data_IF_204946908094
#
_entry.id   IF_204946908094
#
_cell.length_a   1.000
_cell.length_b   1.000
_cell.length_c   1.000
_cell.angle_alpha   90.00
_cell.angle_beta   90.00
_cell.angle_gamma   90.00
#
_symmetry.space_group_name_H-M   'P 1'
#
loop_
_entity.id
_entity.type
_entity.pdbx_description
1 polymer ?
#
# COMPACT_ATOMS: atom_id res chain seq x y z
N UNK A 1 25.85 -1.48 23.25
CA UNK A 1 24.95 -1.02 22.63
C UNK A 1 23.78 -1.35 22.24
N UNK A 2 22.96 -0.56 22.61
CA UNK A 2 21.97 -0.35 22.45
C UNK A 2 20.96 0.04 21.00
N UNK A 3 20.12 -0.64 20.75
CA UNK A 3 19.37 -0.65 19.22
C UNK A 3 19.61 1.15 19.62
N UNK A 4 18.68 1.15 18.09
CA UNK A 4 18.43 2.70 17.90
C UNK A 4 17.03 2.61 18.57
N UNK A 5 16.11 3.64 18.94
CA UNK A 5 14.83 3.84 19.63
C UNK A 5 14.21 4.89 18.86
N UNK A 6 14.79 5.71 17.23
CA UNK A 6 14.06 6.52 16.61
C UNK A 6 14.26 6.27 15.21
N UNK A 7 13.84 6.05 14.31
CA UNK A 7 13.52 5.52 12.80
C UNK A 7 12.75 6.51 12.27
N UNK A 8 14.00 7.34 10.99
CA UNK A 8 12.36 7.65 9.87
C UNK A 8 11.97 6.83 8.81
N UNK A 9 11.04 6.57 8.80
CA UNK A 9 10.53 5.76 7.20
C UNK A 9 10.93 6.81 6.29
N UNK A 10 11.33 6.19 5.36
CA UNK A 10 11.54 7.02 4.15
C UNK A 10 11.86 5.49 3.07
N UNK A 11 12.06 5.81 1.73
CA UNK A 11 12.88 5.27 1.04
C UNK A 11 14.23 4.56 0.78
N UNK A 12 14.79 5.41 1.66
CA UNK A 12 15.93 4.38 2.35
C UNK A 12 16.04 3.86 3.70
N UNK A 13 15.37 3.71 4.46
CA UNK A 13 14.82 2.96 5.16
C UNK A 13 15.24 1.43 4.91
N UNK A 14 15.27 1.14 4.34
CA UNK A 14 15.16 0.00 3.72
C UNK A 14 15.17 -0.64 2.08
N UNK A 15 16.02 -1.78 2.24
CA UNK A 15 16.26 -2.57 0.52
C UNK A 15 15.04 -2.08 0.06
N UNK A 16 15.08 -1.88 -1.20
CA UNK A 16 13.48 -1.85 -1.94
C UNK A 16 13.29 -3.61 -2.28
N UNK A 17 11.83 -4.50 -2.30
CA UNK A 17 11.48 -5.37 -2.99
C UNK A 17 10.44 -4.98 -4.09
N UNK A 18 10.80 -5.14 -5.29
CA UNK A 18 10.12 -5.37 -6.25
C UNK A 18 9.26 -6.19 -6.47
N UNK A 19 8.28 -6.25 -6.70
CA UNK A 19 6.76 -7.47 -7.16
C UNK A 19 5.40 -6.92 -7.79
N UNK A 20 4.90 -7.74 -8.47
CA UNK A 20 3.12 -7.36 -9.44
C UNK A 20 2.17 -8.03 -8.25
N UNK A 21 1.34 -7.63 -8.49
CA UNK A 21 0.08 -8.35 -8.04
C UNK A 21 0.07 -9.84 -8.38
N UNK A 22 -1.05 -10.94 -8.09
CA UNK A 22 -0.52 -12.02 -8.78
C UNK A 22 -1.83 -11.60 -10.65
N UNK A 23 -0.98 -12.39 -11.50
CA UNK A 23 -1.68 -12.20 -12.48
C UNK A 23 -3.33 -12.49 -13.32
N UNK A 24 -3.97 -13.18 -12.30
CA UNK A 24 -5.26 -13.39 -12.06
C UNK A 24 -6.01 -12.55 -11.50
N UNK A 25 -5.08 -11.17 -10.67
CA UNK A 25 -5.80 -10.11 -9.96
C UNK A 25 -6.16 -9.03 -10.80
N UNK A 26 -5.07 -8.81 -11.78
CA UNK A 26 -4.58 -7.62 -12.31
C UNK A 26 -6.13 -7.77 -13.53
N UNK A 27 -6.92 -6.37 -13.80
CA UNK A 27 -7.53 -5.95 -14.28
C UNK A 27 -7.37 -4.72 -15.58
N UNK A 28 -6.37 -4.40 -14.83
CA UNK A 28 -6.01 -3.35 -16.63
C UNK A 28 -4.55 -3.07 -15.67
N UNK A 29 -3.60 -2.52 -17.36
CA UNK A 29 -2.42 -1.82 -16.69
C UNK A 29 -1.33 -3.38 -16.47
N UNK A 30 -0.20 -2.73 -16.20
CA UNK A 30 0.55 -3.64 -15.44
C UNK A 30 1.74 -2.71 -14.16
N UNK A 31 0.64 -2.64 -12.87
CA UNK A 31 0.77 -1.94 -11.94
C UNK A 31 2.52 -3.01 -11.31
N UNK A 32 3.57 -2.24 -11.23
CA UNK A 32 4.49 -2.76 -10.30
C UNK A 32 4.73 -2.12 -9.17
N UNK A 33 5.23 -2.66 -8.12
CA UNK A 33 4.52 -2.61 -6.42
C UNK A 33 6.16 -2.32 -6.56
N UNK A 34 6.69 -1.39 -5.05
CA UNK A 34 8.14 -1.07 -4.96
C UNK A 34 7.94 -0.53 -3.11
N UNK A 35 8.17 -2.16 -2.39
CA UNK A 35 7.97 -1.70 -1.16
C UNK A 35 9.43 -1.94 -0.13
N UNK A 36 9.59 -0.86 0.45
CA UNK A 36 10.61 -0.53 2.08
C UNK A 36 10.06 -0.88 2.80
N UNK A 37 10.20 -1.81 3.57
CA UNK A 37 9.68 -2.29 4.45
C UNK A 37 10.41 -1.99 5.82
N UNK A 38 10.45 -1.04 6.28
CA UNK A 38 11.70 -0.34 7.51
C UNK A 38 11.56 -1.52 8.81
N UNK A 39 10.14 -1.53 9.07
CA UNK A 39 9.72 -2.35 10.76
C UNK A 39 9.03 -3.65 10.23
N UNK A 40 9.92 -4.76 11.13
CA UNK A 40 9.24 -5.62 11.48
C UNK A 40 8.70 -6.44 12.38
N UNK A 41 8.11 -5.90 13.28
CA UNK A 41 7.52 -6.45 14.79
C UNK A 41 6.65 -7.47 14.99
N UNK A 42 6.77 -8.30 15.27
CA UNK A 42 5.25 -9.52 15.65
C UNK A 42 5.20 -9.45 14.00
N UNK A 43 3.52 -9.28 14.21
CA UNK A 43 2.37 -9.28 13.31
C UNK A 43 2.17 -7.81 12.90
N UNK A 44 3.20 -6.83 13.07
CA UNK A 44 3.23 -5.58 12.46
C UNK A 44 4.33 -5.41 11.76
N UNK A 45 3.84 -4.61 10.29
CA UNK A 45 5.06 -3.92 9.28
C UNK A 45 4.82 -2.37 9.10
N UNK A 46 5.81 -1.77 8.53
CA UNK A 46 5.69 -0.75 8.61
C UNK A 46 6.30 -0.22 7.93
N UNK A 47 6.18 0.88 6.57
CA UNK A 47 7.40 1.20 5.60
C UNK A 47 6.83 1.88 4.52
N UNK A 48 6.97 2.02 3.66
CA UNK A 48 6.64 2.81 2.62
C UNK A 48 6.51 1.57 1.41
N UNK A 49 5.77 2.07 0.21
CA UNK A 49 5.18 1.27 -0.55
C UNK A 49 4.61 2.41 -1.99
N UNK A 50 5.03 1.90 -2.87
CA UNK A 50 5.04 2.51 -4.47
C UNK A 50 4.30 1.87 -5.57
N UNK A 51 3.35 2.41 -6.01
CA UNK A 51 2.87 1.70 -7.41
C UNK A 51 2.61 2.22 -8.54
N UNK A 52 2.99 1.65 -9.42
CA UNK A 52 3.25 2.39 -10.89
C UNK A 52 1.31 1.97 -11.35
N UNK A 53 0.85 2.93 -12.46
CA UNK A 53 -0.02 2.52 -12.89
C UNK A 53 -0.60 1.50 -13.29
N UNK A 54 -2.19 0.96 -12.87
CA UNK A 54 -2.61 -0.22 -13.13
C UNK A 54 -3.88 -0.52 -12.23
N UNK A 55 -4.57 -1.20 -12.04
CA UNK A 55 -5.90 -1.69 -11.67
C UNK A 55 -5.58 -3.32 -11.22
N UNK A 56 -5.93 -3.74 -10.43
CA UNK A 56 -5.78 -5.19 -9.50
C UNK A 56 -7.24 -5.18 -8.30
N UNK A 57 -7.33 -6.42 -8.60
CA UNK A 57 -8.74 -7.13 -7.25
C UNK A 57 -7.70 -6.98 -6.32
N UNK A 58 -8.22 -6.58 -4.78
CA UNK A 58 -7.68 -6.67 -3.88
C UNK A 58 -8.24 -7.34 -2.98
N UNK A 59 -7.71 -7.84 -2.13
CA UNK A 59 -8.85 -8.78 -0.91
C UNK A 59 -7.64 -8.71 0.34
N UNK A 60 -8.69 -8.11 1.33
CA UNK A 60 -7.79 -8.03 2.79
C UNK A 60 -7.85 -8.52 3.65
N UNK A 61 -7.21 -9.64 4.15
CA UNK A 61 -7.41 -10.29 5.47
C UNK A 61 -6.79 -9.57 6.96
N UNK A 62 -5.66 -9.06 6.44
CA UNK A 62 -5.31 -8.45 7.07
C UNK A 62 -6.15 -6.48 7.69
N UNK A 63 -5.04 -6.12 8.62
CA UNK A 63 -5.74 -4.65 8.97
C UNK A 63 -4.62 -3.59 8.29
N UNK A 64 -5.03 -2.49 7.88
CA UNK A 64 -3.41 -1.68 6.91
C UNK A 64 -4.11 -0.17 7.13
N UNK A 65 -3.30 0.58 7.77
CA UNK A 65 -3.39 1.90 8.02
C UNK A 65 -2.47 2.56 6.78
N UNK A 66 -2.76 3.34 5.80
CA UNK A 66 -2.77 3.91 4.63
C UNK A 66 -2.65 5.69 4.67
N UNK A 67 -1.33 5.96 4.86
CA UNK A 67 -1.07 7.29 4.22
C UNK A 67 -0.52 7.93 2.92
N UNK A 68 -1.27 8.42 1.99
CA UNK A 68 -1.00 9.04 0.80
C UNK A 68 -0.14 10.21 0.77
N UNK A 69 1.69 9.75 -0.04
CA UNK A 69 2.37 10.65 0.13
C UNK A 69 2.56 11.54 -1.33
N UNK A 70 2.12 10.29 -1.82
CA UNK A 70 2.15 11.40 -3.61
C UNK A 70 1.30 10.56 -4.49
N UNK A 71 0.79 10.65 -5.70
CA UNK A 71 0.25 10.64 -6.28
C UNK A 71 -1.36 10.86 -6.38
N UNK A 72 -2.38 9.70 -7.28
CA UNK A 72 -3.77 9.79 -7.34
C UNK A 72 -4.11 7.89 -7.40
N UNK A 73 -4.32 7.77 -6.77
CA UNK A 73 -5.53 6.20 -6.92
C UNK A 73 -6.83 6.56 -6.27
N UNK A 74 -7.44 5.48 -6.97
CA UNK A 74 -8.90 5.19 -6.84
C UNK A 74 -9.18 3.87 -6.24
N UNK A 75 -9.87 3.82 -4.58
CA UNK A 75 -9.80 2.48 -4.14
C UNK A 75 -11.67 2.31 -4.29
N UNK A 76 -12.17 1.18 -4.84
CA UNK A 76 -13.65 1.08 -4.81
C UNK A 76 -13.61 -0.57 -4.15
N UNK A 77 -14.40 -0.49 -3.17
CA UNK A 77 -15.13 -1.42 -2.22
C UNK A 77 -16.11 -2.73 -3.53
N UNK A 78 -16.64 -3.68 -3.55
CA UNK A 78 -17.46 -3.89 -4.17
C UNK A 78 -18.70 -4.06 -3.56
N UNK A 79 -19.68 -3.38 -4.61
CA UNK A 79 -21.01 -3.07 -4.16
C UNK A 79 -20.80 -1.57 -3.73
N UNK A 80 -20.05 -0.59 -3.31
CA UNK A 80 -19.67 0.64 -3.37
C UNK A 80 -19.28 1.45 -3.87
N UNK A 81 -18.76 2.80 -3.61
CA UNK A 81 -18.62 3.80 -4.62
C UNK A 81 -17.16 3.82 -4.42
N UNK A 82 -16.63 4.59 -6.01
CA UNK A 82 -15.01 4.51 -6.14
C UNK A 82 -14.74 6.25 -4.94
N UNK A 83 -14.03 5.76 -4.56
CA UNK A 83 -12.93 6.21 -3.33
C UNK A 83 -12.01 6.91 -4.02
N UNK A 84 -11.90 8.53 -4.56
CA UNK A 84 -10.40 8.59 -5.06
C UNK A 84 -9.60 9.52 -3.38
N UNK A 85 -7.83 8.68 -3.65
CA UNK A 85 -7.39 8.39 -2.52
C UNK A 85 -5.87 9.85 -3.32
N UNK A 86 -5.34 10.68 -2.68
CA UNK A 86 -4.73 11.43 -2.75
C UNK A 86 -3.75 11.90 -2.00
N UNK A 87 -2.38 12.69 -2.40
CA UNK A 87 -1.07 13.55 -1.26
C UNK A 87 -2.23 13.79 -0.03
N UNK A 88 -1.91 13.49 1.38
CA UNK A 88 -2.15 13.74 2.75
C UNK A 88 -3.24 12.99 3.05
N UNK A 89 -4.05 12.29 2.30
CA UNK A 89 -5.40 11.23 2.24
C UNK A 89 -4.47 10.10 3.53
N UNK A 90 -5.48 10.36 4.50
CA UNK A 90 -5.07 8.77 5.40
C UNK A 90 -6.65 8.23 5.33
N UNK A 91 -6.23 6.90 5.92
CA UNK A 91 -7.22 5.65 5.74
C UNK A 91 -6.74 4.52 6.01
N UNK A 92 -8.10 3.69 6.96
CA UNK A 92 -7.57 2.32 7.35
C UNK A 92 -8.30 1.29 6.07
N UNK A 93 -7.76 0.08 6.24
CA UNK A 93 -8.81 -1.16 5.46
C UNK A 93 -8.75 -1.89 6.58
N UNK A 94 -10.10 -2.43 6.70
CA UNK A 94 -10.28 -3.20 7.50
C UNK A 94 -10.41 -4.89 6.61
N UNK A 95 -9.90 -6.15 7.73
CA UNK A 95 -10.21 -7.47 7.52
C UNK A 95 -11.64 -7.55 6.48
N UNK A 96 -11.44 -8.41 5.53
CA UNK A 96 -13.09 -8.40 4.78
C UNK A 96 -13.44 -7.94 3.79
N UNK A 97 -12.45 -6.39 3.68
CA UNK A 97 -12.64 -5.35 2.17
C UNK A 97 -11.85 -6.26 0.94
N UNK A 98 -13.10 -6.51 -0.13
CA UNK A 98 -12.63 -6.60 -1.49
C UNK A 98 -13.22 -5.82 -2.41
N UNK A 99 -12.25 -5.32 -3.20
CA UNK A 99 -12.64 -4.10 -4.05
C UNK A 99 -11.22 -4.48 -5.01
N UNK A 100 -11.35 -2.86 -5.51
CA UNK A 100 -9.84 -2.69 -6.55
C UNK A 100 -9.31 -2.03 -5.82
N UNK A 101 -8.41 -1.49 -5.98
CA UNK A 101 -6.96 -0.73 -6.43
C UNK A 101 -7.01 0.03 -7.95
N UNK A 102 -7.12 1.27 -8.07
CA UNK A 102 -6.24 1.74 -9.70
C UNK A 102 -5.45 3.01 -9.21
N UNK A 103 -4.21 2.74 -9.57
CA UNK A 103 -3.67 3.66 -9.79
C UNK A 103 -3.15 5.15 -10.83
N UNK A 104 -4.01 5.69 -10.84
CA UNK A 104 -3.80 6.83 -12.30
C UNK A 104 -2.43 7.32 -12.19
N UNK A 105 -1.75 7.77 -11.05
CA UNK A 105 -0.57 8.76 -10.88
C UNK A 105 0.03 7.87 -9.95
N UNK A 106 1.33 7.38 -10.34
CA UNK A 106 2.26 6.62 -9.55
C UNK A 106 2.18 7.23 -8.08
N UNK A 107 1.56 5.99 -7.53
CA UNK A 107 1.03 6.37 -6.05
C UNK A 107 2.66 5.74 -4.75
N UNK A 108 2.50 6.95 -3.91
CA UNK A 108 3.44 6.78 -3.11
C UNK A 108 2.84 6.47 -1.43
N UNK A 109 2.32 5.49 -0.66
CA UNK A 109 2.25 5.98 0.77
C UNK A 109 3.20 5.18 1.79
N UNK A 110 2.69 5.81 2.64
CA UNK A 110 3.43 4.88 4.01
C UNK A 110 2.05 4.05 4.56
N UNK A 111 2.53 3.14 5.17
CA UNK A 111 1.65 1.75 5.51
C UNK A 111 2.19 1.32 6.78
N UNK A 112 0.85 0.94 7.85
CA UNK A 112 1.42 0.27 8.93
C UNK A 112 0.00 -0.92 8.70
N UNK A 113 0.86 -2.52 8.77
CA UNK A 113 -0.18 -3.29 8.43
C UNK A 113 -0.07 -4.20 9.43
N UNK A 114 -1.00 -5.19 10.34
CA UNK A 114 -1.18 -5.65 11.28
C UNK A 114 -1.72 -6.72 11.00
N UNK A 115 -1.15 -8.00 10.67
CA UNK A 115 -1.73 -9.55 10.46
C UNK A 115 -2.39 -10.55 11.90
#
# INVERSE_FOLDING_TARGET
MGEDTFRFLSRNAAAPVVSRPPPNRVVAGDPVFTTWNAEERGNLYCGMWQCTPGKWRIQYEEWEYCRIVEGLSVITEDGGAARIVRAGDSFVIRPGFRGTWEVLETTLKDYVVAT
#
